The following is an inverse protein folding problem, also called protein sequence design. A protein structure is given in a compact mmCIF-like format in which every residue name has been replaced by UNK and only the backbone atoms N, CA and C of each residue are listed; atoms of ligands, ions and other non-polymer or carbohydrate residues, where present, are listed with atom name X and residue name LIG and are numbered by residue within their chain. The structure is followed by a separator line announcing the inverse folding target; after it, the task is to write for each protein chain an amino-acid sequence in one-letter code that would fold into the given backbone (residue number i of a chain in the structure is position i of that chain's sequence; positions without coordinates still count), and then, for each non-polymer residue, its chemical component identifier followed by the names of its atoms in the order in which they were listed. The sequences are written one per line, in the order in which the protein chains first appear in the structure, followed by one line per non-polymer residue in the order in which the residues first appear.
data_IF_501701251852
#
_entry.id   IF_501701251852
#
_cell.length_a   1.000
_cell.length_b   1.000
_cell.length_c   1.000
_cell.angle_alpha   90.00
_cell.angle_beta   90.00
_cell.angle_gamma   90.00
#
_symmetry.space_group_name_H-M   'P 1'
#
loop_
_entity.id
_entity.type
_entity.pdbx_description
1 polymer ?
#
# COMPACT_ATOMS: atom_id res chain seq x y z
N UNK A 1 -44.30 12.91 13.90
CA UNK A 1 -43.08 14.00 13.46
C UNK A 1 -41.80 13.61 13.84
N UNK A 2 -41.98 12.65 15.01
CA UNK A 2 -40.44 12.30 15.96
C UNK A 2 -40.01 10.63 15.60
N UNK A 3 -41.10 9.84 14.73
CA UNK A 3 -40.13 8.39 13.54
C UNK A 3 -39.40 8.83 12.51
N UNK A 4 -39.62 10.01 11.92
CA UNK A 4 -38.62 9.98 10.43
C UNK A 4 -37.46 10.83 10.98
N UNK A 5 -37.53 11.73 11.76
CA UNK A 5 -36.20 11.92 12.31
C UNK A 5 -35.40 10.90 13.11
N UNK A 6 -35.78 10.21 13.70
CA UNK A 6 -34.72 9.05 14.48
C UNK A 6 -34.34 8.26 13.41
N UNK A 7 -34.94 8.06 11.97
CA UNK A 7 -34.75 7.40 11.52
C UNK A 7 -33.38 7.35 10.19
N UNK A 8 -33.94 9.04 10.10
CA UNK A 8 -32.55 10.46 9.57
C UNK A 8 -31.40 9.99 10.20
N UNK A 9 -31.57 10.62 11.23
CA UNK A 9 -30.27 10.25 12.60
C UNK A 9 -29.44 9.15 12.57
N UNK A 10 -30.60 7.57 12.44
CA UNK A 10 -29.75 6.48 12.36
C UNK A 10 -29.04 6.20 11.11
N UNK A 11 -29.52 6.76 9.93
CA UNK A 11 -29.04 6.90 8.71
C UNK A 11 -27.59 7.51 8.76
N UNK A 12 -27.72 8.55 9.03
CA UNK A 12 -26.51 9.47 9.06
C UNK A 12 -25.60 9.05 10.22
N UNK A 13 -25.55 8.59 11.24
CA UNK A 13 -24.85 7.78 11.81
C UNK A 13 -24.24 6.44 11.32
N UNK A 14 -25.08 5.80 11.06
CA UNK A 14 -24.37 4.41 9.82
C UNK A 14 -23.49 4.91 8.70
N UNK A 15 -23.95 5.89 7.94
CA UNK A 15 -23.01 6.56 7.09
C UNK A 15 -21.81 6.97 7.36
N UNK A 16 -21.60 7.84 8.63
CA UNK A 16 -20.58 8.45 9.63
C UNK A 16 -19.36 7.41 10.05
N UNK A 17 -20.17 6.26 10.47
CA UNK A 17 -19.58 5.07 10.94
C UNK A 17 -18.91 4.07 9.54
N UNK A 18 -18.89 4.84 8.24
CA UNK A 18 -18.43 4.02 7.13
C UNK A 18 -17.74 5.03 6.76
N UNK A 19 -17.36 6.14 6.94
CA UNK A 19 -16.36 6.79 6.69
C UNK A 19 -14.98 6.26 7.25
N UNK A 20 -14.48 5.21 6.97
CA UNK A 20 -13.00 4.77 7.44
C UNK A 20 -11.91 5.77 7.48
N UNK A 21 -11.51 6.78 8.16
CA UNK A 21 -10.59 7.58 7.91
C UNK A 21 -9.60 7.05 8.26
N UNK A 22 -8.75 7.25 7.15
CA UNK A 22 -7.43 6.40 7.05
C UNK A 22 -6.41 7.09 7.97
N UNK A 23 -5.96 6.56 8.57
CA UNK A 23 -4.72 6.89 9.90
C UNK A 23 -3.83 6.71 8.87
N UNK A 24 -3.30 7.70 9.23
CA UNK A 24 -1.67 8.72 8.07
C UNK A 24 -0.33 9.03 9.01
N UNK A 25 0.99 8.04 8.74
CA UNK A 25 1.83 8.27 9.68
C UNK A 25 2.90 9.22 8.40
N UNK A 26 3.49 10.21 9.06
CA UNK A 26 4.73 10.69 8.25
C UNK A 26 6.09 9.79 8.06
N UNK A 27 6.50 9.80 7.44
CA UNK A 27 8.14 8.85 6.99
C UNK A 27 9.09 9.40 8.53
N UNK A 28 8.79 10.30 8.69
CA UNK A 28 9.65 10.74 10.05
C UNK A 28 9.27 10.44 10.95
N UNK A 29 7.85 9.92 11.35
CA UNK A 29 7.48 9.29 12.55
C UNK A 29 7.29 7.92 12.28
N UNK A 30 7.58 7.21 11.21
CA UNK A 30 7.35 5.74 10.86
C UNK A 30 9.10 4.92 10.19
N UNK A 31 10.09 5.61 10.30
CA UNK A 31 11.48 5.55 9.76
C UNK A 31 12.47 5.76 10.58
N UNK A 32 13.15 4.79 11.68
CA UNK A 32 14.36 5.06 12.44
C UNK A 32 15.54 6.07 11.58
N UNK A 33 15.38 7.27 11.97
CA UNK A 33 16.66 8.28 12.15
C UNK A 33 16.49 9.22 10.39
N UNK A 34 14.96 9.03 10.49
CA UNK A 34 15.06 9.86 9.20
C UNK A 34 15.42 11.09 9.33
N UNK A 35 14.80 12.47 10.28
CA UNK A 35 15.23 13.66 10.55
C UNK A 35 16.36 13.51 10.57
N UNK A 36 17.20 12.98 10.81
CA UNK A 36 19.10 13.00 11.17
C UNK A 36 19.41 12.62 9.79
N UNK A 37 19.01 12.20 8.54
CA UNK A 37 19.37 11.62 7.45
C UNK A 37 19.64 12.56 6.62
N UNK A 38 20.74 13.42 6.33
CA UNK A 38 20.73 14.15 5.16
C UNK A 38 20.40 13.85 3.72
N UNK A 39 20.38 12.26 3.45
CA UNK A 39 19.61 11.88 1.95
C UNK A 39 18.17 12.15 1.89
N UNK A 40 17.73 11.77 3.10
CA UNK A 40 16.12 11.94 3.53
C UNK A 40 15.26 13.22 3.41
N UNK A 41 16.23 14.34 3.53
CA UNK A 41 16.23 15.99 2.69
C UNK A 41 16.08 16.08 1.54
N UNK A 42 16.88 15.48 1.18
CA UNK A 42 17.65 16.31 0.00
C UNK A 42 16.73 15.00 -1.55
N UNK A 43 16.98 14.21 -1.39
CA UNK A 43 16.47 13.09 -2.19
C UNK A 43 14.74 12.87 -2.61
N UNK A 44 14.24 12.97 -4.08
CA UNK A 44 13.37 13.08 -4.55
C UNK A 44 12.96 11.95 -5.04
N UNK A 45 11.57 11.10 -5.46
CA UNK A 45 11.22 10.16 -6.26
C UNK A 45 11.62 8.83 -4.94
N UNK A 46 11.65 8.82 -3.90
CA UNK A 46 12.08 8.06 -2.95
C UNK A 46 10.80 7.01 -2.55
N UNK A 47 9.63 7.00 -2.71
CA UNK A 47 8.85 6.14 -2.28
C UNK A 47 9.40 4.60 -1.84
N UNK A 48 10.20 4.12 -2.85
CA UNK A 48 10.31 3.03 -2.77
C UNK A 48 11.50 2.71 -1.26
N UNK A 49 12.35 3.00 -1.68
CA UNK A 49 13.06 3.76 -0.40
C UNK A 49 12.38 3.64 1.11
N UNK A 50 11.48 4.53 1.48
CA UNK A 50 10.77 4.93 2.19
C UNK A 50 9.66 3.87 2.69
N UNK A 51 9.29 3.22 1.78
CA UNK A 51 8.22 1.83 1.93
C UNK A 51 9.11 0.75 2.23
N UNK A 52 10.53 0.63 1.97
CA UNK A 52 11.46 -0.58 2.32
C UNK A 52 11.50 -0.24 3.75
N UNK A 53 11.87 1.23 3.94
CA UNK A 53 12.80 1.12 5.51
C UNK A 53 11.73 0.76 6.69
N UNK A 54 9.90 1.30 6.12
CA UNK A 54 8.94 1.35 6.97
C UNK A 54 8.59 -0.07 6.97
N UNK A 55 8.46 -0.77 6.11
CA UNK A 55 8.08 -2.49 6.20
C UNK A 55 9.03 -3.06 6.80
N UNK A 56 10.37 -3.06 6.06
CA UNK A 56 11.66 -3.83 7.16
C UNK A 56 11.98 -3.54 8.05
N UNK A 57 11.78 -2.41 8.90
CA UNK A 57 12.20 -1.76 10.13
C UNK A 57 13.88 -0.84 9.84
N UNK A 58 14.21 -0.93 8.38
CA UNK A 58 15.09 -0.16 8.45
C UNK A 58 15.85 1.37 8.79
N UNK A 59 16.66 1.83 8.91
CA UNK A 59 16.86 3.19 8.51
C UNK A 59 16.60 3.25 7.08
N UNK A 60 16.53 5.44 7.07
CA UNK A 60 16.45 5.59 5.49
C UNK A 60 17.67 5.27 4.69
N UNK A 61 19.03 5.47 5.45
CA UNK A 61 20.08 5.20 4.78
C UNK A 61 20.67 3.52 4.63
N UNK A 62 19.84 2.78 5.75
CA UNK A 62 20.45 1.70 4.83
C UNK A 62 19.14 1.31 3.54
N UNK A 63 18.08 1.55 3.50
CA UNK A 63 17.06 0.94 2.62
C UNK A 63 17.68 2.01 1.34
N UNK A 64 18.07 3.14 1.19
CA UNK A 64 18.07 4.26 0.42
C UNK A 64 19.44 2.98 -0.51
N UNK A 65 21.03 2.40 0.28
CA UNK A 65 22.00 2.30 -0.11
C UNK A 65 21.59 0.64 -0.22
N UNK A 66 20.58 0.12 0.02
CA UNK A 66 20.28 -1.12 -0.63
C UNK A 66 19.34 -1.22 -2.42
N UNK A 67 18.30 0.25 -1.88
CA UNK A 67 18.02 1.00 -3.13
C UNK A 67 18.71 0.70 -4.53
N UNK A 68 19.88 1.27 -4.12
CA UNK A 68 20.94 1.39 -4.83
C UNK A 68 22.16 0.67 -5.41
N UNK A 69 22.21 -0.51 -4.88
CA UNK A 69 22.89 -1.64 -5.24
C UNK A 69 21.89 -2.87 -6.11
N UNK A 70 21.11 -2.77 -4.91
CA UNK A 70 20.52 -4.19 -5.44
C UNK A 70 18.96 -3.83 -6.43
N UNK A 71 18.36 -2.72 -6.05
CA UNK A 71 17.31 -2.48 -7.20
C UNK A 71 17.73 -1.53 -8.18
N UNK A 72 19.47 -0.93 -8.51
CA UNK A 72 19.70 -0.10 -9.48
C UNK A 72 19.56 1.37 -9.63
N UNK A 73 18.56 1.98 -8.27
CA UNK A 73 17.83 3.09 -8.23
C UNK A 73 19.30 3.99 -8.23
N UNK A 74 19.16 5.08 -9.15
CA UNK A 74 19.63 5.99 -9.08
C UNK A 74 19.40 7.28 -8.22
N UNK A 75 20.26 8.04 -7.89
CA UNK A 75 19.93 9.12 -7.28
C UNK A 75 18.74 10.30 -7.81
N UNK A 76 18.20 10.59 -6.52
CA UNK A 76 16.64 11.80 -7.77
C UNK A 76 16.02 11.10 -8.55
N UNK A 77 16.07 9.48 -8.75
CA UNK A 77 15.11 9.00 -9.77
C UNK A 77 14.11 7.62 -8.58
N UNK A 78 13.52 7.26 -9.18
CA UNK A 78 12.25 6.43 -8.77
C UNK A 78 13.34 4.80 -8.62
N UNK A 79 12.22 3.61 -8.06
CA UNK A 79 12.76 2.64 -8.68
C UNK A 79 12.00 2.02 -9.67
N UNK A 80 12.37 1.20 -10.59
CA UNK A 80 12.08 0.48 -11.80
C UNK A 80 10.82 -0.57 -11.31
N UNK A 81 9.73 -0.21 -11.60
CA UNK A 81 8.57 -1.08 -11.15
C UNK A 81 8.63 -2.58 -10.99
N UNK A 82 9.06 -3.12 -12.29
CA UNK A 82 9.56 -3.99 -12.51
C UNK A 82 10.28 -5.29 -11.49
N UNK A 83 11.68 -3.94 -11.48
CA UNK A 83 12.41 -4.72 -10.89
C UNK A 83 12.52 -4.86 -9.15
N UNK A 84 11.68 -3.83 -8.78
CA UNK A 84 10.98 -3.68 -7.49
C UNK A 84 10.20 -5.09 -7.13
N UNK A 85 9.19 -5.33 -8.35
CA UNK A 85 8.09 -6.66 -8.28
C UNK A 85 9.14 -7.94 -8.36
N UNK A 86 9.97 -8.10 -9.04
CA UNK A 86 10.49 -9.07 -8.95
C UNK A 86 11.58 -9.51 -7.61
N UNK A 87 11.87 -8.19 -7.02
CA UNK A 87 12.42 -8.52 -5.99
C UNK A 87 11.92 -9.05 -4.70
N UNK A 88 10.16 -8.53 -4.18
CA UNK A 88 9.40 -8.72 -3.52
C UNK A 88 8.87 -10.39 -3.72
N UNK A 89 8.94 -10.44 -4.93
CA UNK A 89 8.49 -12.14 -5.45
C UNK A 89 9.75 -13.05 -4.96
N UNK A 90 10.88 -12.67 -4.52
CA UNK A 90 11.81 -13.35 -3.63
C UNK A 90 11.42 -14.43 -2.72
N UNK A 91 10.54 -13.76 -2.08
CA UNK A 91 9.54 -14.48 -0.73
C UNK A 91 10.58 -14.17 0.98
N UNK A 92 12.06 -13.82 0.65
CA UNK A 92 12.34 -13.24 1.67
C UNK A 92 13.02 -12.03 1.52
N UNK A 93 13.30 -11.38 2.71
CA UNK A 93 14.25 -10.28 2.67
C UNK A 93 14.38 -9.65 4.15
N UNK A 94 16.00 -9.15 4.58
CA UNK A 94 16.18 -8.69 5.88
C UNK A 94 15.84 -9.27 6.95
N UNK A 95 15.92 -10.67 7.23
CA UNK A 95 15.15 -11.93 7.73
C UNK A 95 13.53 -11.81 8.28
N UNK A 96 13.43 -11.24 6.99
CA UNK A 96 11.59 -11.05 7.24
C UNK A 96 10.91 -11.92 5.69
N UNK A 97 10.12 -12.83 6.27
CA UNK A 97 9.56 -13.47 4.95
C UNK A 97 8.43 -12.48 4.01
N UNK A 98 8.07 -12.58 2.57
CA UNK A 98 7.45 -11.55 1.91
C UNK A 98 6.43 -12.62 1.28
N UNK A 99 5.40 -12.68 1.70
CA UNK A 99 3.99 -13.36 1.16
C UNK A 99 3.33 -12.04 0.14
N UNK A 100 3.37 -12.42 -1.39
CA UNK A 100 2.49 -11.60 -1.82
C UNK A 100 0.83 -12.37 -1.84
N UNK A 101 0.24 -11.39 -1.33
CA UNK A 101 -1.52 -11.50 -1.26
C UNK A 101 -2.25 -11.69 -2.65
N UNK A 102 -2.83 -12.67 -2.95
CA UNK A 102 -3.36 -12.91 -4.20
C UNK A 102 -5.03 -13.09 -3.70
N UNK A 103 -5.64 -12.10 -4.44
CA UNK A 103 -6.90 -12.12 -4.26
C UNK A 103 -7.77 -12.88 -5.69
N UNK A 104 -8.88 -13.72 -5.65
CA UNK A 104 -9.35 -14.40 -6.38
C UNK A 104 -8.23 -15.04 -7.82
N UNK A 105 -8.19 -16.20 -8.49
CA UNK A 105 -7.50 -16.66 -9.44
C UNK A 105 -7.18 -15.80 -10.74
N UNK A 106 -6.52 -15.64 -11.43
CA UNK A 106 -6.55 -14.38 -12.55
C UNK A 106 -7.52 -14.89 -14.19
N UNK A 107 -7.63 -16.64 -13.80
CA UNK A 107 -8.31 -17.60 -14.82
C UNK A 107 -9.68 -17.21 -14.57
N UNK A 108 -9.82 -17.18 -13.28
CA UNK A 108 -11.52 -17.00 -12.92
C UNK A 108 -12.45 -15.45 -13.17
N UNK A 109 -11.24 -14.50 -13.44
CA UNK A 109 -11.55 -13.23 -13.52
C UNK A 109 -11.66 -13.45 -15.19
N UNK A 110 -10.72 -13.63 -16.22
CA UNK A 110 -10.67 -14.01 -17.55
C UNK A 110 -12.12 -14.54 -18.07
N UNK A 111 -12.38 -15.72 -17.39
CA UNK A 111 -13.50 -16.47 -17.48
C UNK A 111 -14.95 -15.83 -17.48
N UNK A 112 -15.01 -14.72 -16.63
CA UNK A 112 -15.99 -13.92 -16.45
C UNK A 112 -15.95 -12.62 -17.32
N UNK A 113 -15.08 -12.69 -18.50
CA UNK A 113 -15.22 -11.28 -19.34
C UNK A 113 -14.37 -10.04 -18.81
N UNK A 114 -13.31 -10.41 -17.81
CA UNK A 114 -12.57 -9.52 -17.13
C UNK A 114 -11.63 -9.83 -18.07
N UNK A 115 -11.26 -8.68 -19.05
CA UNK A 115 -9.29 -8.46 -20.00
C UNK A 115 -8.70 -7.75 -19.15
N UNK A 116 -7.71 -8.52 -18.62
CA UNK A 116 -6.36 -7.95 -18.62
C UNK A 116 -5.36 -6.74 -19.31
N UNK A 117 -5.49 -5.79 -19.20
CA UNK A 117 -4.21 -5.83 -19.80
C UNK A 117 -2.73 -5.53 -19.31
N UNK A 118 -2.07 -6.42 -19.90
CA UNK A 118 -0.79 -6.49 -19.26
C UNK A 118 0.22 -5.76 -18.36
N UNK A 119 -0.32 -4.79 -18.22
CA UNK A 119 0.11 -3.70 -17.19
C UNK A 119 -0.39 -2.63 -16.57
N UNK A 120 -1.46 -3.78 -16.09
CA UNK A 120 -2.40 -3.47 -14.79
C UNK A 120 -3.24 -4.26 -14.07
N UNK A 121 -1.49 -5.10 -13.37
CA UNK A 121 -2.52 -6.14 -12.52
C UNK A 121 -3.04 -5.39 -11.70
N UNK A 122 -4.46 -5.40 -10.91
CA UNK A 122 -5.10 -4.87 -10.37
C UNK A 122 -5.68 -5.99 -9.32
N UNK A 123 -5.33 -5.58 -7.76
CA UNK A 123 -6.34 -7.23 -6.69
C UNK A 123 -7.81 -6.49 -6.66
N UNK A 124 -8.83 -7.67 -7.11
CA UNK A 124 -10.17 -7.58 -7.01
C UNK A 124 -10.84 -8.73 -5.91
N UNK A 125 -11.74 -8.06 -5.28
CA UNK A 125 -11.94 -8.69 -3.90
C UNK A 125 -13.87 -8.86 -4.85
N UNK A 126 -14.24 -9.96 -4.25
CA UNK A 126 -15.92 -10.52 -4.73
C UNK A 126 -16.64 -10.17 -3.44
N UNK A 127 -17.85 -9.25 -4.19
CA UNK A 127 -19.00 -8.95 -3.10
C UNK A 127 -20.38 -9.51 -3.61
N UNK A 128 -21.11 -10.27 -2.83
CA UNK A 128 -21.76 -11.14 -3.50
C UNK A 128 -21.72 -11.81 -4.63
N UNK A 129 -22.06 -11.61 -5.48
CA UNK A 129 -22.43 -12.23 -7.05
C UNK A 129 -21.35 -11.33 -7.96
N UNK A 130 -21.09 -10.03 -7.77
CA UNK A 130 -20.23 -9.42 -8.07
C UNK A 130 -18.77 -8.76 -8.04
N UNK A 131 -17.77 -8.86 -8.68
CA UNK A 131 -16.28 -8.13 -8.26
C UNK A 131 -16.05 -6.99 -8.62
N UNK A 132 -15.19 -6.68 -7.87
CA UNK A 132 -14.68 -5.38 -7.43
C UNK A 132 -13.23 -4.83 -7.48
N UNK A 133 -12.66 -4.57 -8.20
CA UNK A 133 -11.21 -3.98 -7.77
C UNK A 133 -10.94 -3.61 -6.42
N UNK A 134 -9.99 -3.75 -5.87
CA UNK A 134 -9.63 -4.00 -4.42
C UNK A 134 -8.70 -2.45 -4.42
N UNK A 135 -9.79 -1.77 -3.09
CA UNK A 135 -8.92 0.10 -3.28
C UNK A 135 -8.28 -0.04 -1.66
N UNK A 136 -7.68 0.76 -1.59
CA UNK A 136 -6.51 0.98 -0.39
C UNK A 136 -7.35 0.88 0.94
N UNK A 137 -8.72 1.26 1.15
CA UNK A 137 -9.50 1.53 2.09
C UNK A 137 -10.53 -0.25 2.18
N UNK A 138 -10.59 -0.38 0.95
CA UNK A 138 -11.35 -2.24 1.55
C UNK A 138 -10.20 -2.72 1.88
N UNK A 139 -8.50 -2.83 1.27
CA UNK A 139 -7.63 -3.55 1.55
C UNK A 139 -7.52 -3.43 3.59
N UNK A 140 -7.23 -2.05 3.96
CA UNK A 140 -7.42 -1.63 5.54
C UNK A 140 -8.37 -2.65 6.18
N UNK A 141 -9.43 -2.44 5.60
CA UNK A 141 -10.42 -2.76 6.06
C UNK A 141 -10.36 -4.53 6.21
N UNK A 142 -9.46 -5.40 5.19
CA UNK A 142 -9.67 -6.87 4.92
C UNK A 142 -8.15 -6.98 5.71
N UNK A 143 -7.41 -6.00 6.08
CA UNK A 143 -6.19 -6.70 6.74
C UNK A 143 -5.77 -5.48 7.71
N UNK A 144 -6.68 -5.39 8.57
CA UNK A 144 -6.70 -4.53 10.12
C UNK A 144 -4.97 -4.70 10.71
N UNK A 145 -4.33 -5.60 10.64
CA UNK A 145 -3.19 -5.81 11.68
C UNK A 145 -2.30 -6.79 10.54
N UNK A 146 -1.09 -6.12 10.85
CA UNK A 146 0.09 -6.60 10.25
C UNK A 146 1.04 -5.65 9.07
N UNK A 147 1.91 -5.76 8.63
CA UNK A 147 2.50 -5.15 7.93
C UNK A 147 2.66 -5.35 6.48
N UNK A 148 2.50 -4.34 5.45
CA UNK A 148 2.15 -4.38 4.61
C UNK A 148 2.80 -3.57 3.48
N UNK A 149 3.41 -4.00 2.32
CA UNK A 149 3.68 -3.47 1.28
C UNK A 149 2.76 -2.81 -0.12
N UNK A 150 2.13 -1.78 -0.27
CA UNK A 150 0.98 -1.80 -1.10
C UNK A 150 1.49 -0.74 -2.47
N UNK A 151 1.74 -1.71 -3.82
CA UNK A 151 1.52 -0.85 -5.07
C UNK A 151 0.62 -0.15 -5.97
N UNK A 152 0.47 0.75 -5.86
CA UNK A 152 -0.58 1.59 -6.59
C UNK A 152 0.37 1.95 -7.81
N UNK A 153 -0.94 2.67 -8.84
CA UNK A 153 -0.28 3.25 -10.33
C UNK A 153 0.33 4.50 -9.96
N UNK A 154 1.92 4.26 -10.45
CA UNK A 154 2.97 5.23 -10.33
C UNK A 154 3.53 5.05 -8.73
N UNK A 155 3.33 4.48 -7.66
CA UNK A 155 3.56 4.63 -5.97
C UNK A 155 2.98 3.59 -5.50
N UNK A 156 4.29 3.33 -4.37
CA UNK A 156 4.29 2.43 -3.28
C UNK A 156 4.06 3.11 -2.06
N UNK A 157 3.73 2.05 -1.43
CA UNK A 157 3.93 2.52 0.31
C UNK A 157 4.06 1.53 1.41
N UNK A 158 3.83 2.03 2.53
CA UNK A 158 3.73 0.79 3.39
C UNK A 158 2.38 1.09 4.49
N UNK A 159 1.72 -0.26 5.07
CA UNK A 159 0.42 0.02 5.59
C UNK A 159 1.47 -1.01 6.66
N UNK A 160 1.16 -0.18 8.25
CA UNK A 160 1.35 -0.65 9.42
C UNK A 160 -0.29 -0.88 10.37
N UNK A 161 -0.59 -1.92 10.97
CA UNK A 161 -1.79 -2.01 11.76
C UNK A 161 -2.86 -0.59 11.53
N UNK A 162 -3.26 -1.06 10.08
CA UNK A 162 -4.15 -0.23 9.65
C UNK A 162 -3.49 0.97 8.96
N UNK A 163 -2.25 1.82 9.37
CA UNK A 163 -2.13 3.10 9.44
C UNK A 163 -1.37 2.73 8.17
N UNK A 164 -1.53 4.01 7.08
CA UNK A 164 -0.60 4.61 5.95
C UNK A 164 0.33 4.77 6.42
N UNK A 165 1.63 4.92 5.68
CA UNK A 165 3.05 5.37 6.46
C UNK A 165 3.88 5.73 5.18
N UNK A 166 4.17 7.11 5.01
CA UNK A 166 4.65 7.23 4.11
C UNK A 166 4.99 9.44 4.08
N UNK A 167 5.07 10.06 2.74
CA UNK A 167 4.82 11.53 3.08
C UNK A 167 3.72 12.00 3.17
N UNK A 168 3.29 12.85 3.50
CA UNK A 168 2.31 13.57 3.53
C UNK A 168 1.63 14.13 2.25
N UNK A 169 2.72 14.15 1.40
CA UNK A 169 2.44 14.90 -0.42
C UNK A 169 2.53 13.47 -0.92
N UNK A 170 2.48 12.15 -0.55
CA UNK A 170 1.95 10.88 -0.99
C UNK A 170 0.93 10.43 -0.45
N UNK A 171 0.63 11.19 -0.07
CA UNK A 171 -1.36 10.01 0.73
C UNK A 171 -1.97 9.90 -0.60
N UNK A 172 -2.22 8.93 -0.07
CA UNK A 172 -3.29 7.86 -0.88
C UNK A 172 -4.40 7.96 -0.35
N UNK A 173 -5.92 8.25 -0.97
CA UNK A 173 -6.84 8.22 -0.88
C UNK A 173 -7.95 7.00 -0.63
N UNK A 174 -8.43 6.84 0.30
CA UNK A 174 -8.83 5.27 0.40
C UNK A 174 -9.80 4.57 -1.18
N UNK A 175 -9.82 5.67 -1.80
CA UNK A 175 -10.40 5.30 -3.33
C UNK A 175 -9.36 4.68 -3.88
N UNK A 176 -8.04 4.90 -3.96
CA UNK A 176 -7.21 4.46 -5.08
C UNK A 176 -7.37 2.79 -4.78
N UNK A 177 -6.90 2.37 -6.09
CA UNK A 177 -6.99 1.30 -6.65
C UNK A 177 -5.46 0.52 -6.49
N UNK A 178 -5.03 -0.38 -5.46
CA UNK A 178 -4.66 -1.45 -5.14
C UNK A 178 -4.09 -2.26 -6.18
N UNK A 179 -3.08 -2.29 -7.03
CA UNK A 179 -2.36 -3.23 -7.60
C UNK A 179 -1.83 -4.62 -7.50
N UNK A 180 -0.80 -4.29 -6.29
CA UNK A 180 -0.36 -5.42 -5.49
C UNK A 180 -0.37 -5.07 -4.59
N UNK A 181 -0.23 -6.28 -3.48
CA UNK A 181 0.16 -6.05 -2.26
C UNK A 181 0.98 -7.29 -1.66
N UNK A 182 2.07 -7.06 -0.67
CA UNK A 182 2.95 -8.61 0.14
C UNK A 182 2.68 -8.21 1.46
N UNK A 183 2.73 -8.64 2.24
CA UNK A 183 2.94 -9.01 3.82
C UNK A 183 3.66 -9.18 4.10
N UNK A 184 4.11 -8.97 4.81
CA UNK A 184 5.81 -9.17 5.42
C UNK A 184 5.72 -9.54 7.12
N UNK A 185 6.48 -10.11 7.34
CA UNK A 185 6.34 -11.32 8.74
C UNK A 185 7.64 -11.72 9.16
#
# INVERSE_FOLDING_TARGET
MGFFLSIILLYICIELKNITTMIYKSSSETIKGYKTSKLARTEKNDCVVRTLATAFGLTYNQSHKFCGKTLYRKNGKGVNTWTYHIFLSKGSAFNKTITEIKYEPVQVLRDKGYYERYDTLELYIKRGKKYSKMTVGSFIKNHPKGTFIISVKGHTFAIKDSVVCGNFSDFRKARVIVQKAWEIN
#
